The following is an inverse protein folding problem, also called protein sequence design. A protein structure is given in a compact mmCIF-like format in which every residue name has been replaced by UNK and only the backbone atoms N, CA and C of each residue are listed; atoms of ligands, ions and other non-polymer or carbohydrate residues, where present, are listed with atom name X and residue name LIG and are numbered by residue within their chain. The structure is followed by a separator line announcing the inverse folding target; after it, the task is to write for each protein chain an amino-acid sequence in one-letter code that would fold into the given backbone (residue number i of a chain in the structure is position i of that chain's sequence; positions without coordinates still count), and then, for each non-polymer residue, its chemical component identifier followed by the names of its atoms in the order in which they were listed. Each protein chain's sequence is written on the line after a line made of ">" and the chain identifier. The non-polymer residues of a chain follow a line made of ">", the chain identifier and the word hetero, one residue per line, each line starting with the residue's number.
data_IF_319510865424
#
_entry.id   IF_319510865424
#
_cell.length_a   1.000
_cell.length_b   1.000
_cell.length_c   1.000
_cell.angle_alpha   90.00
_cell.angle_beta   90.00
_cell.angle_gamma   90.00
#
_symmetry.space_group_name_H-M   'P 1'
#
loop_
_entity.id
_entity.type
_entity.pdbx_description
1 polymer ?
#
# COMPACT_ATOMS: atom_id res chain seq x y z
N UNK A 1 50.81 71.85 -0.48
CA UNK A 1 49.67 71.50 -0.80
C UNK A 1 49.44 69.95 -1.64
N UNK A 2 49.37 68.91 -0.94
CA UNK A 2 49.13 67.28 -1.52
C UNK A 2 47.51 67.32 -1.67
N UNK A 3 47.43 66.66 -2.84
CA UNK A 3 45.91 66.94 -3.63
C UNK A 3 45.63 65.22 -3.56
N UNK A 4 44.93 64.95 -2.59
CA UNK A 4 44.15 63.88 -2.47
C UNK A 4 43.17 63.42 -3.76
N UNK A 5 43.44 62.31 -4.69
CA UNK A 5 42.51 61.64 -5.62
C UNK A 5 42.06 60.74 -5.57
N UNK A 6 40.57 61.27 -5.23
CA UNK A 6 39.61 60.24 -4.84
C UNK A 6 39.35 59.39 -6.04
N UNK A 7 39.29 57.89 -5.86
CA UNK A 7 38.66 57.11 -7.05
C UNK A 7 37.64 56.42 -5.73
N UNK A 8 36.62 56.71 -6.84
CA UNK A 8 35.05 55.70 -6.62
C UNK A 8 35.41 55.25 -7.35
N UNK A 9 35.20 53.89 -6.80
CA UNK A 9 35.54 52.05 -7.32
C UNK A 9 33.78 51.74 -7.50
N UNK A 10 33.30 51.61 -8.72
CA UNK A 10 31.61 51.10 -8.95
C UNK A 10 31.44 49.78 -8.82
N UNK A 11 31.79 49.09 -7.79
CA UNK A 11 31.50 47.60 -7.75
C UNK A 11 30.10 47.36 -8.40
N UNK A 12 30.13 46.78 -9.72
CA UNK A 12 29.44 46.41 -10.36
C UNK A 12 29.02 45.26 -10.47
N UNK A 13 27.73 45.35 -9.26
CA UNK A 13 27.27 43.80 -8.79
C UNK A 13 26.39 42.94 -10.07
N UNK A 14 26.72 42.17 -10.88
CA UNK A 14 26.38 41.09 -11.80
C UNK A 14 24.95 40.22 -10.78
N UNK A 15 23.98 40.39 -10.75
CA UNK A 15 23.11 39.34 -10.28
C UNK A 15 23.08 38.35 -11.14
N UNK A 16 23.62 37.12 -11.04
CA UNK A 16 23.46 36.31 -11.67
C UNK A 16 22.12 35.56 -11.36
N UNK A 17 21.12 36.10 -11.64
CA UNK A 17 19.72 35.24 -12.14
C UNK A 17 20.41 33.35 -12.41
N UNK A 18 20.53 32.67 -11.23
CA UNK A 18 20.54 31.16 -11.36
C UNK A 18 18.87 30.57 -11.63
N UNK A 19 18.51 30.49 -12.65
CA UNK A 19 17.23 29.77 -13.23
C UNK A 19 17.14 28.51 -12.34
N UNK A 20 16.62 28.54 -11.30
CA UNK A 20 16.23 27.32 -10.94
C UNK A 20 15.61 26.28 -11.69
N UNK A 21 16.37 25.85 -12.67
CA UNK A 21 15.61 24.49 -13.33
C UNK A 21 15.28 23.92 -12.47
N UNK A 22 13.56 24.01 -12.22
CA UNK A 22 12.98 22.81 -11.63
C UNK A 22 13.75 21.50 -11.88
N UNK A 23 14.65 21.24 -10.90
CA UNK A 23 14.72 19.69 -11.33
C UNK A 23 14.06 18.67 -11.17
N UNK A 24 12.77 18.52 -12.83
CA UNK A 24 12.24 17.34 -12.92
C UNK A 24 12.43 15.91 -12.19
N UNK A 25 12.46 15.80 -10.93
CA UNK A 25 12.66 14.36 -10.59
C UNK A 25 12.00 13.33 -11.45
N UNK A 26 13.12 12.43 -12.45
CA UNK A 26 12.65 11.71 -12.60
C UNK A 26 12.21 10.64 -12.09
N UNK A 27 11.09 10.24 -11.43
CA UNK A 27 10.39 9.68 -11.09
C UNK A 27 11.26 8.23 -11.62
N UNK A 28 11.91 7.12 -11.38
CA UNK A 28 12.23 6.38 -12.19
C UNK A 28 10.37 5.12 -12.45
N UNK A 29 10.63 4.80 -13.46
CA UNK A 29 9.50 4.15 -14.19
C UNK A 29 9.47 2.89 -12.94
N UNK A 30 8.11 3.76 -12.62
CA UNK A 30 7.19 2.70 -11.60
C UNK A 30 6.91 1.23 -12.77
N UNK A 31 7.75 0.32 -12.04
CA UNK A 31 7.39 -1.11 -12.57
C UNK A 31 5.91 -1.28 -11.58
N UNK A 32 4.64 -1.32 -12.97
CA UNK A 32 3.89 -2.37 -12.91
C UNK A 32 3.77 -3.52 -12.27
N UNK A 33 3.10 -3.60 -11.02
CA UNK A 33 2.62 -5.15 -10.97
C UNK A 33 1.82 -5.97 -12.10
N UNK A 34 2.09 -6.95 -12.60
CA UNK A 34 1.45 -7.44 -13.33
C UNK A 34 0.66 -8.40 -13.13
N UNK A 35 -0.51 -9.02 -12.98
CA UNK A 35 -1.19 -10.56 -13.35
C UNK A 35 -0.23 -11.49 -14.13
N UNK A 36 0.38 -12.61 -13.62
CA UNK A 36 1.09 -13.44 -14.45
C UNK A 36 -0.28 -14.08 -14.98
N UNK A 37 0.20 -14.68 -15.77
CA UNK A 37 -0.82 -15.17 -16.92
C UNK A 37 -0.78 -16.34 -16.47
N UNK A 38 0.45 -17.21 -15.74
CA UNK A 38 0.89 -18.79 -15.64
C UNK A 38 1.16 -18.65 -14.43
N UNK A 39 0.29 -18.50 -13.21
CA UNK A 39 1.39 -18.47 -11.87
C UNK A 39 1.48 -20.29 -11.87
N UNK A 40 2.69 -20.34 -10.91
CA UNK A 40 3.19 -21.52 -10.50
C UNK A 40 1.51 -21.90 -9.68
N UNK A 41 1.36 -23.45 -9.43
CA UNK A 41 0.39 -23.93 -8.45
C UNK A 41 0.58 -23.05 -6.55
N UNK A 42 1.77 -22.82 -6.01
CA UNK A 42 2.00 -21.91 -4.91
C UNK A 42 1.22 -20.91 -5.05
N UNK A 43 1.72 -19.82 -6.03
CA UNK A 43 1.33 -18.87 -6.71
C UNK A 43 0.07 -18.71 -6.36
N UNK A 44 -0.60 -19.79 -6.77
CA UNK A 44 -2.49 -19.75 -7.02
C UNK A 44 -2.77 -19.96 -5.96
N UNK A 45 -2.42 -20.62 -4.49
CA UNK A 45 -2.64 -21.08 -3.79
C UNK A 45 -3.09 -19.96 -2.73
N UNK A 46 -1.69 -19.11 -2.97
CA UNK A 46 -1.64 -17.48 -2.18
C UNK A 46 -2.51 -16.92 -2.39
N UNK A 47 -2.98 -16.52 -4.09
CA UNK A 47 -3.59 -15.50 -4.51
C UNK A 47 -5.08 -16.28 -4.70
N UNK A 48 -5.53 -17.25 -3.74
CA UNK A 48 -6.68 -18.02 -4.02
C UNK A 48 -7.00 -17.40 -2.37
N UNK A 49 -6.28 -17.38 -1.40
CA UNK A 49 -6.06 -17.22 -0.38
C UNK A 49 -6.47 -16.14 0.22
N UNK A 50 -5.40 -14.90 -0.81
CA UNK A 50 -5.83 -13.56 -0.46
C UNK A 50 -7.09 -12.96 -1.15
N UNK A 51 -7.79 -13.53 -2.10
CA UNK A 51 -9.53 -13.40 -2.57
C UNK A 51 -10.14 -14.17 -1.48
N UNK A 52 -9.75 -15.56 -0.55
CA UNK A 52 -11.10 -15.50 0.16
C UNK A 52 -10.71 -14.83 1.59
N UNK A 53 -9.54 -14.23 1.91
CA UNK A 53 -9.43 -13.37 2.93
C UNK A 53 -10.25 -12.23 2.50
N UNK A 54 -10.13 -11.35 1.65
CA UNK A 54 -11.04 -10.41 1.71
C UNK A 54 -12.42 -10.70 1.77
N UNK A 55 -13.06 -12.10 1.23
CA UNK A 55 -14.64 -12.26 1.31
C UNK A 55 -14.77 -12.38 2.84
N UNK A 56 -13.41 -13.19 3.71
CA UNK A 56 -14.33 -13.74 5.16
C UNK A 56 -14.08 -11.84 5.48
N UNK A 57 -13.14 -10.87 5.40
CA UNK A 57 -13.06 -9.35 5.89
C UNK A 57 -14.27 -9.17 6.06
N UNK A 58 -15.02 -9.00 4.36
CA UNK A 58 -16.27 -8.55 3.92
C UNK A 58 -17.48 -8.70 4.53
N UNK A 59 -17.40 -10.09 5.14
CA UNK A 59 -18.16 -11.01 5.96
C UNK A 59 -18.08 -10.99 7.15
N UNK A 60 -16.95 -10.44 7.88
CA UNK A 60 -16.53 -10.75 8.97
C UNK A 60 -16.64 -11.84 9.84
N UNK A 61 -15.98 -12.96 9.09
CA UNK A 61 -15.44 -14.17 9.50
C UNK A 61 -14.62 -14.08 10.55
N UNK A 62 -14.26 -13.84 11.67
CA UNK A 62 -13.54 -13.67 12.39
C UNK A 62 -12.83 -15.38 13.02
N UNK A 63 -13.67 -16.20 12.84
CA UNK A 63 -12.59 -17.67 13.14
C UNK A 63 -12.26 -18.07 12.47
N UNK A 64 -12.53 -17.60 10.96
CA UNK A 64 -11.51 -17.86 9.72
C UNK A 64 -10.52 -16.94 10.10
N UNK A 65 -10.32 -15.63 10.22
CA UNK A 65 -9.63 -15.18 9.48
C UNK A 65 -8.70 -15.09 11.13
N UNK A 66 -8.90 -15.17 12.22
CA UNK A 66 -8.11 -15.72 13.65
C UNK A 66 -7.57 -17.30 12.82
N UNK A 67 -7.55 -18.04 12.02
CA UNK A 67 -6.95 -18.92 11.51
C UNK A 67 -5.81 -18.42 10.81
N UNK A 68 -6.73 -17.62 9.83
CA UNK A 68 -5.36 -17.33 8.66
C UNK A 68 -4.39 -16.83 9.52
N UNK A 69 -4.69 -15.47 10.25
CA UNK A 69 -3.52 -14.60 10.75
C UNK A 69 -2.18 -15.50 12.00
N UNK A 70 -1.22 -15.35 11.35
CA UNK A 70 -0.42 -15.69 12.19
C UNK A 70 -0.14 -14.71 13.78
N UNK A 71 0.13 -15.65 15.16
CA UNK A 71 -0.13 -14.93 15.96
C UNK A 71 0.70 -13.40 15.87
N UNK A 72 2.01 -13.82 15.60
CA UNK A 72 2.86 -12.28 15.16
C UNK A 72 2.26 -11.55 13.89
N UNK A 73 1.65 -11.81 13.80
CA UNK A 73 1.08 -10.96 12.48
C UNK A 73 0.92 -9.06 12.92
N UNK A 74 1.02 -8.20 11.83
CA UNK A 74 0.85 -7.08 11.79
C UNK A 74 0.23 -6.85 10.43
N UNK A 75 -0.52 -5.77 11.03
CA UNK A 75 -1.50 -4.94 10.30
C UNK A 75 -1.44 -3.51 10.23
N UNK A 76 -0.51 -2.73 9.23
CA UNK A 76 -0.46 -1.19 9.10
C UNK A 76 -1.62 -0.46 7.76
N UNK A 77 -2.13 0.11 8.66
CA UNK A 77 -3.06 1.08 7.88
C UNK A 77 -2.55 2.60 7.98
N UNK A 78 -3.18 3.04 6.82
CA UNK A 78 -2.82 5.07 6.90
C UNK A 78 -3.15 5.37 8.39
N UNK A 79 -3.75 5.05 9.04
CA UNK A 79 -3.75 5.76 10.86
C UNK A 79 -3.22 4.91 11.62
N UNK A 80 -2.61 3.70 11.52
CA UNK A 80 -1.43 3.26 12.29
C UNK A 80 -1.78 1.91 12.36
N UNK A 81 -0.14 0.86 13.18
CA UNK A 81 -0.28 -0.61 13.15
C UNK A 81 -0.40 -1.30 14.38
N UNK A 82 -0.78 -2.23 14.07
CA UNK A 82 -0.99 -3.09 15.54
C UNK A 82 -0.93 -4.38 15.01
N UNK A 83 -0.99 -5.55 16.23
CA UNK A 83 -1.12 -6.87 15.34
C UNK A 83 -2.99 -7.35 15.87
N UNK A 84 -2.54 -8.95 15.68
CA UNK A 84 -3.68 -9.64 15.10
C UNK A 84 -4.76 -9.66 16.21
N UNK A 85 -4.56 -9.39 17.46
CA UNK A 85 -5.62 -9.72 18.37
C UNK A 85 -6.71 -7.83 18.25
N UNK A 86 -5.97 -7.23 17.87
CA UNK A 86 -6.75 -5.45 17.37
C UNK A 86 -7.24 -5.42 15.88
N UNK A 87 -6.82 -6.07 15.81
CA UNK A 87 -7.04 -6.26 13.93
C UNK A 87 -8.35 -7.20 14.14
N UNK A 88 -8.56 -8.49 14.81
CA UNK A 88 -9.82 -9.05 14.91
C UNK A 88 -11.19 -8.36 15.31
N UNK A 89 -10.46 -7.58 16.63
CA UNK A 89 -11.82 -6.97 17.56
C UNK A 89 -11.86 -6.10 16.59
N UNK A 90 -11.08 -5.09 16.02
CA UNK A 90 -11.69 -4.43 14.65
C UNK A 90 -12.44 -4.50 13.91
N UNK A 91 -12.60 -5.40 13.06
CA UNK A 91 -13.03 -6.41 12.19
C UNK A 91 -14.12 -6.44 12.86
N UNK A 92 -14.48 -7.26 14.05
CA UNK A 92 -15.56 -7.66 14.62
C UNK A 92 -16.27 -6.89 15.05
N UNK A 93 -16.30 -5.33 15.67
CA UNK A 93 -16.64 -4.31 16.00
C UNK A 93 -17.51 -3.36 14.83
N UNK A 94 -16.38 -3.61 13.16
CA UNK A 94 -17.09 -2.40 12.11
C UNK A 94 -16.40 -1.28 12.26
N UNK A 95 -15.27 -1.16 13.28
CA UNK A 95 -14.69 0.17 13.58
C UNK A 95 -13.75 0.12 12.25
N UNK A 96 -13.17 -0.74 11.96
CA UNK A 96 -13.15 -0.95 10.10
C UNK A 96 -14.09 -2.04 9.39
N UNK A 97 -14.82 -1.63 8.48
CA UNK A 97 -15.81 -2.39 8.06
C UNK A 97 -14.60 -3.01 6.10
N UNK A 98 -13.96 -3.59 6.20
CA UNK A 98 -13.44 -4.02 4.54
C UNK A 98 -14.83 -4.54 3.95
N UNK A 99 -15.48 -3.63 2.85
CA UNK A 99 -16.72 -4.07 2.60
C UNK A 99 -16.75 -4.83 1.08
N UNK A 100 -15.61 -4.19 0.54
CA UNK A 100 -15.22 -4.68 -1.01
C UNK A 100 -13.85 -4.33 -1.10
N UNK A 101 -13.27 -5.10 -1.99
CA UNK A 101 -11.61 -5.14 -2.34
C UNK A 101 -12.34 -5.48 -3.76
N UNK A 102 -11.83 -4.59 -5.18
CA UNK A 102 -11.61 -5.06 -6.62
C UNK A 102 -10.22 -4.55 -6.57
N UNK A 103 -9.76 -6.22 -7.33
CA UNK A 103 -8.32 -6.48 -7.51
C UNK A 103 -8.22 -6.23 -8.86
N UNK A 104 -7.43 -5.41 -9.41
CA UNK A 104 -6.72 -4.64 -10.69
C UNK A 104 -6.19 -5.77 -11.22
N UNK A 105 -4.83 -5.93 -10.68
CA UNK A 105 -3.61 -6.89 -10.95
C UNK A 105 -2.95 -7.56 -9.41
N UNK A 106 -2.40 -8.74 -9.60
CA UNK A 106 -1.83 -9.29 -8.42
C UNK A 106 -0.81 -10.21 -8.40
N UNK A 107 -0.30 -10.03 -7.74
CA UNK A 107 1.08 -10.90 -8.13
C UNK A 107 1.87 -11.42 -6.96
N UNK A 108 2.18 -12.56 -6.74
CA UNK A 108 3.10 -13.62 -5.83
C UNK A 108 4.05 -13.82 -6.32
N UNK A 109 4.84 -13.82 -5.06
CA UNK A 109 6.51 -14.23 -5.31
C UNK A 109 6.81 -15.20 -4.23
N UNK A 110 7.52 -16.09 -4.35
CA UNK A 110 7.53 -17.42 -3.46
C UNK A 110 8.95 -17.41 -3.38
N UNK A 111 9.48 -17.11 -1.80
CA UNK A 111 10.71 -17.48 -1.34
C UNK A 111 10.80 -18.76 -0.54
N UNK A 112 11.20 -19.63 -0.77
CA UNK A 112 10.69 -21.19 0.34
C UNK A 112 9.57 -21.02 1.03
N UNK A 113 9.33 -21.22 2.41
CA UNK A 113 8.19 -21.02 2.99
C UNK A 113 7.94 -19.47 3.11
N UNK A 114 8.18 -18.54 2.65
CA UNK A 114 7.68 -17.43 2.71
C UNK A 114 7.07 -17.17 1.15
N UNK A 115 6.11 -16.13 1.56
CA UNK A 115 5.44 -15.20 -0.45
C UNK A 115 5.25 -14.03 0.12
N UNK A 116 5.57 -13.22 -0.48
CA UNK A 116 5.04 -11.70 -0.51
C UNK A 116 3.97 -11.70 -2.16
N UNK A 117 2.96 -11.04 -1.52
CA UNK A 117 1.45 -10.76 -2.45
C UNK A 117 1.93 -9.22 -2.42
N UNK A 118 1.66 -9.03 -3.76
CA UNK A 118 1.12 -7.45 -4.13
C UNK A 118 0.06 -7.06 -4.95
N UNK A 119 -1.29 -6.38 -4.43
CA UNK A 119 -2.21 -6.13 -5.30
C UNK A 119 -2.79 -4.63 -5.36
N UNK A 120 -2.94 -4.47 -6.55
CA UNK A 120 -3.46 -2.94 -7.02
C UNK A 120 -5.14 -3.12 -6.81
N UNK A 121 -5.77 -2.24 -6.31
CA UNK A 121 -6.78 -2.66 -5.72
C UNK A 121 -7.45 -1.01 -5.26
N UNK A 122 -8.92 -1.42 -5.62
CA UNK A 122 -9.93 -0.38 -4.83
C UNK A 122 -10.60 -0.88 -3.66
N UNK A 123 -10.46 -0.74 -2.14
CA UNK A 123 -11.21 -0.68 -1.51
C UNK A 123 -12.14 0.22 -1.44
N UNK A 124 -13.45 -0.37 -0.74
CA UNK A 124 -14.45 0.28 -0.28
C UNK A 124 -14.76 0.02 0.98
N UNK A 125 -14.58 0.48 2.07
CA UNK A 125 -14.82 0.41 3.17
C UNK A 125 -15.33 1.58 4.23
N UNK A 126 -16.31 0.92 5.28
CA UNK A 126 -16.87 1.86 5.92
C UNK A 126 -15.65 1.82 7.90
N UNK A 127 -15.03 3.21 7.54
CA UNK A 127 -13.97 3.55 8.67
C UNK A 127 -14.91 4.82 10.35
N UNK A 128 -14.97 3.89 11.30
CA UNK A 128 -15.89 5.09 12.44
C UNK A 128 -16.94 4.83 11.74
N UNK A 129 -18.00 4.50 10.60
CA UNK A 129 -18.92 4.23 10.67
C UNK A 129 -18.87 5.29 9.13
N UNK A 130 -18.14 5.72 8.88
CA UNK A 130 -17.82 6.93 7.26
C UNK A 130 -17.67 5.96 6.24
N UNK A 131 -18.68 6.19 5.37
CA UNK A 131 -17.65 5.17 3.78
C UNK A 131 -16.87 5.69 3.68
N UNK A 132 -15.89 4.82 2.92
CA UNK A 132 -14.74 5.31 2.08
C UNK A 132 -14.42 4.39 0.96
N UNK A 133 -13.63 5.09 -0.20
CA UNK A 133 -13.26 4.15 -1.22
C UNK A 133 -11.79 4.86 -1.87
N UNK A 134 -10.66 3.81 -1.60
CA UNK A 134 -9.45 4.41 -1.43
C UNK A 134 -8.60 2.98 -2.42
N UNK A 135 -7.71 3.70 -3.15
CA UNK A 135 -6.77 3.59 -3.94
C UNK A 135 -5.93 2.70 -3.10
N UNK A 136 -5.06 1.52 -3.06
CA UNK A 136 -4.32 0.56 -2.66
C UNK A 136 -3.04 -0.58 -3.21
N UNK A 137 -2.26 -0.08 -3.45
CA UNK A 137 -0.85 -1.15 -3.10
C UNK A 137 -1.32 -1.93 -1.67
N UNK A 138 -1.84 -3.18 -1.82
CA UNK A 138 -1.38 -3.90 -0.58
C UNK A 138 -0.64 -4.55 -0.75
N UNK A 139 0.18 -5.21 0.54
CA UNK A 139 1.34 -5.84 0.38
C UNK A 139 1.20 -6.75 1.38
N UNK A 140 0.99 -8.07 1.26
CA UNK A 140 0.59 -9.23 1.77
C UNK A 140 2.06 -10.16 2.30
N UNK A 141 2.48 -10.40 3.45
CA UNK A 141 3.12 -11.56 3.18
C UNK A 141 2.55 -12.95 4.43
N UNK A 142 3.41 -14.16 3.55
CA UNK A 142 2.48 -14.93 4.25
C UNK A 142 3.89 -15.70 4.53
N UNK A 143 3.49 -17.25 5.48
CA UNK A 143 4.91 -17.91 6.11
C UNK A 143 4.13 -19.46 6.09
N UNK A 144 4.76 -20.58 5.43
CA UNK A 144 4.12 -21.73 5.67
C UNK A 144 4.73 -22.02 6.33
N UNK A 145 3.44 -22.83 7.65
CA UNK A 145 3.70 -23.59 9.04
C UNK A 145 3.10 -25.01 8.70
N UNK A 146 3.63 -25.82 9.11
CA UNK A 146 2.98 -27.58 8.27
C UNK A 146 2.29 -27.81 7.35
N UNK A 147 2.85 -26.93 5.97
CA UNK A 147 2.45 -26.63 4.68
C UNK A 147 1.19 -26.08 4.83
N UNK A 148 0.86 -25.05 5.81
CA UNK A 148 -0.26 -23.87 5.52
C UNK A 148 0.10 -22.69 5.47
N UNK A 149 -0.12 -21.97 4.69
CA UNK A 149 0.01 -20.66 4.50
C UNK A 149 -0.72 -19.88 5.79
N UNK A 150 -0.40 -19.17 6.47
CA UNK A 150 -0.60 -17.61 7.66
C UNK A 150 -0.42 -16.78 6.98
N UNK A 151 -1.16 -15.19 6.97
CA UNK A 151 -0.71 -13.82 7.10
C UNK A 151 -0.10 -13.78 7.95
N UNK A 152 1.30 -13.08 7.94
CA UNK A 152 2.30 -13.07 8.76
C UNK A 152 2.32 -11.01 8.73
N UNK A 153 2.37 -10.25 8.15
CA UNK A 153 1.60 -8.97 7.42
C UNK A 153 0.63 -8.26 6.78
N UNK A 154 0.20 -7.32 6.89
CA UNK A 154 -0.63 -6.77 5.59
C UNK A 154 -0.68 -5.37 5.85
N UNK A 155 -0.33 -4.72 4.74
CA UNK A 155 0.37 -2.97 4.65
C UNK A 155 -0.65 -2.94 3.31
N UNK A 156 -1.22 -1.15 3.53
CA UNK A 156 -1.86 -0.89 2.88
C UNK A 156 -1.06 0.66 2.32
N UNK A 157 -0.42 0.81 1.14
CA UNK A 157 -0.37 1.59 0.57
C UNK A 157 -0.85 2.68 -0.31
N UNK A 158 -1.52 3.53 0.05
CA UNK A 158 -2.36 4.41 -0.87
C UNK A 158 -1.66 5.09 -1.82
N UNK A 159 -2.66 4.83 -3.04
CA UNK A 159 -1.68 4.86 -4.28
C UNK A 159 -2.29 6.06 -4.67
N UNK A 160 -1.71 7.45 -5.13
CA UNK A 160 -1.80 8.68 -5.59
C UNK A 160 -2.99 8.79 -7.19
N UNK A 161 -3.19 7.75 -7.54
CA UNK A 161 -4.32 7.51 -9.02
C UNK A 161 -5.75 7.58 -8.41
N UNK A 162 -6.37 7.63 -9.09
CA UNK A 162 -7.93 7.81 -9.15
C UNK A 162 -8.50 6.15 -8.83
N UNK A 163 -9.69 6.72 -8.32
CA UNK A 163 -10.21 5.51 -7.62
C UNK A 163 -11.12 5.08 -9.51
N UNK A 164 -11.07 3.81 -9.51
CA UNK A 164 -11.46 2.97 -10.69
C UNK A 164 -12.85 2.30 -10.87
N UNK A 165 -13.17 2.13 -9.58
CA UNK A 165 -14.05 1.15 -9.57
C UNK A 165 -15.36 2.43 -9.12
N UNK A 166 -16.60 1.81 -10.22
CA UNK A 166 -17.75 2.99 -10.25
C UNK A 166 -18.53 3.16 -8.47
N UNK A 167 -18.81 4.54 -8.82
CA UNK A 167 -19.56 4.44 -7.35
C UNK A 167 -21.06 3.77 -6.92
N UNK A 168 -21.21 2.90 -7.64
CA UNK A 168 -22.39 2.07 -7.70
C UNK A 168 -22.26 0.88 -7.54
N UNK A 169 -21.03 0.34 -7.09
CA UNK A 169 -20.93 -0.55 -6.51
C UNK A 169 -20.95 -2.11 -7.41
N UNK A 170 -20.92 -1.98 -9.27
CA UNK A 170 -20.77 -3.03 -9.77
C UNK A 170 -19.58 -3.58 -9.87
#
# INVERSE_FOLDING_TARGET
>A
MKTFALITGLFLFTMIAQSLDAQQSQQPPTETIKTAANPTPEQKEVIDLSNTKWDWMANKKVDSLETLFDDKSMFTHMGGTWGKTQELATIKSGGIWYKKAVVYAVEARIFGNAAILLEDIDLQAAVGGHEVTNPFMVTEVYTKENGKWKLAQLTFSHLLRAVKMDSKGN
#
